data_IF_637412086879
#
_entry.id   IF_637412086879
#
_cell.length_a   1.000
_cell.length_b   1.000
_cell.length_c   1.000
_cell.angle_alpha   90.00
_cell.angle_beta   90.00
_cell.angle_gamma   90.00
#
_symmetry.space_group_name_H-M   'P 1'
#
loop_
_entity.id
_entity.type
_entity.pdbx_description
1 polymer ?
#
# COMPACT_ATOMS: atom_id res chain seq x y z
N UNK A 1 -0.42 7.88 21.12
CA UNK A 1 -1.13 7.10 19.46
C UNK A 1 -0.19 6.24 18.98
N UNK A 2 -0.55 4.82 18.91
CA UNK A 2 -0.18 3.67 19.16
C UNK A 2 0.32 3.71 17.98
N UNK A 3 1.33 3.14 17.44
CA UNK A 3 2.10 2.90 16.00
C UNK A 3 1.87 1.30 15.25
N UNK A 4 0.47 0.98 15.49
CA UNK A 4 0.38 -1.18 15.64
C UNK A 4 1.43 -1.24 14.76
N UNK A 5 2.67 -1.72 15.46
CA UNK A 5 3.63 -2.37 15.03
C UNK A 5 3.58 -3.56 14.45
N UNK A 6 2.27 -4.07 13.43
CA UNK A 6 1.98 -4.95 12.32
C UNK A 6 1.82 -4.70 11.39
N UNK A 7 2.43 -5.60 10.76
CA UNK A 7 2.41 -5.41 9.08
C UNK A 7 0.67 -5.72 8.84
N UNK A 8 0.18 -4.93 8.04
CA UNK A 8 -0.99 -5.00 7.66
C UNK A 8 -0.93 -6.19 6.89
N UNK A 9 -1.81 -7.24 7.36
CA UNK A 9 -1.66 -8.68 6.34
C UNK A 9 -2.97 -8.25 5.64
N UNK A 10 -3.17 -7.25 4.15
CA UNK A 10 -4.05 -7.13 3.16
C UNK A 10 -4.34 -8.75 3.01
N UNK A 11 -5.58 -8.79 3.17
CA UNK A 11 -5.98 -10.63 2.58
C UNK A 11 -6.29 -11.42 1.23
N UNK A 12 -6.29 -9.74 0.14
CA UNK A 12 -5.95 -10.17 -0.97
C UNK A 12 -4.47 -10.18 -1.53
N UNK A 13 -3.59 -9.82 -0.75
CA UNK A 13 -1.67 -9.86 -0.91
C UNK A 13 -1.14 -11.15 -0.42
N UNK A 14 -1.50 -11.57 0.60
CA UNK A 14 -0.88 -13.19 1.52
C UNK A 14 -0.12 -14.05 0.03
N UNK A 15 -0.72 -13.93 -0.70
CA UNK A 15 0.08 -15.52 -1.71
C UNK A 15 0.64 -14.32 -2.96
N UNK A 16 0.13 -12.95 -3.49
CA UNK A 16 0.35 -12.13 -4.46
C UNK A 16 2.18 -12.06 -4.23
N UNK A 17 2.61 -11.71 -5.98
CA UNK A 17 3.79 -11.89 -6.10
C UNK A 17 4.58 -10.38 -5.39
N UNK A 18 3.43 -9.38 -5.58
CA UNK A 18 4.11 -7.76 -5.05
C UNK A 18 3.88 -7.65 -3.25
N UNK A 19 4.05 -8.48 -2.76
CA UNK A 19 3.50 -8.76 -1.31
C UNK A 19 4.58 -8.00 -0.59
N UNK A 20 5.86 -8.28 -0.77
CA UNK A 20 6.85 -7.40 -0.74
C UNK A 20 7.38 -6.04 -1.17
N UNK A 21 6.56 -5.96 -2.01
CA UNK A 21 6.56 -4.33 -2.46
C UNK A 21 5.48 -3.50 -1.90
N UNK A 22 4.35 -4.16 -1.46
CA UNK A 22 2.83 -3.93 -0.63
C UNK A 22 3.18 -3.06 0.65
N UNK A 23 3.98 -4.28 1.42
CA UNK A 23 4.75 -3.98 2.62
C UNK A 23 5.18 -2.60 2.71
N UNK A 24 6.32 -2.89 1.49
CA UNK A 24 7.14 -1.88 1.56
C UNK A 24 6.61 -0.10 1.92
N UNK A 25 5.50 0.05 0.60
CA UNK A 25 5.05 1.29 0.47
C UNK A 25 3.87 1.34 1.20
N UNK A 26 3.55 0.60 1.99
CA UNK A 26 2.41 0.55 3.47
C UNK A 26 3.53 1.22 4.43
N UNK A 27 4.68 0.67 4.67
CA UNK A 27 5.46 0.86 5.72
C UNK A 27 6.19 2.29 5.51
N UNK A 28 6.39 2.68 4.35
CA UNK A 28 7.15 4.08 3.54
C UNK A 28 5.76 5.53 3.64
N UNK A 29 4.44 4.94 4.28
CA UNK A 29 3.32 5.77 4.44
C UNK A 29 2.55 5.85 2.86
N UNK A 30 3.63 5.36 1.47
CA UNK A 30 3.60 5.91 0.51
C UNK A 30 1.55 5.51 -0.27
N UNK A 31 1.84 4.49 0.06
CA UNK A 31 0.30 3.95 -0.09
C UNK A 31 -0.48 3.22 0.78
N UNK A 32 -1.99 2.89 1.32
CA UNK A 32 -2.65 2.55 2.40
C UNK A 32 -3.81 1.80 1.49
N UNK A 33 -4.00 0.64 2.41
CA UNK A 33 -4.96 0.00 1.87
C UNK A 33 -6.71 0.25 2.18
N UNK A 34 -7.55 -0.65 1.96
CA UNK A 34 -9.18 0.14 2.56
C UNK A 34 -9.34 -0.60 3.31
N UNK A 35 -10.31 0.10 4.54
CA UNK A 35 -11.20 -0.09 5.26
C UNK A 35 -11.45 -1.72 5.72
N UNK A 36 -11.94 -2.51 4.79
CA UNK A 36 -12.13 -3.49 4.40
C UNK A 36 -10.56 -4.47 4.70
N UNK A 37 -9.73 -3.93 4.56
CA UNK A 37 -8.62 -4.62 5.19
C UNK A 37 -8.11 -5.43 3.09
N UNK A 38 -8.69 -4.77 2.30
CA UNK A 38 -7.70 -5.32 1.04
C UNK A 38 -6.98 -3.98 0.39
N UNK A 39 -5.71 -4.54 0.13
CA UNK A 39 -4.97 -3.47 -0.85
C UNK A 39 -5.07 -2.88 -2.35
N UNK A 40 -6.09 -3.99 -2.88
CA UNK A 40 -6.22 -3.83 -4.31
C UNK A 40 -5.12 -4.10 -5.27
N UNK A 41 -4.07 -5.20 -5.18
CA UNK A 41 -2.88 -4.97 -5.85
C UNK A 41 -2.69 -4.96 -7.52
N UNK A 42 -4.33 -5.67 -8.11
CA UNK A 42 -4.18 -5.56 -9.58
C UNK A 42 -5.00 -4.50 -10.01
N UNK A 43 -5.70 -3.64 -9.31
CA UNK A 43 -6.57 -2.52 -9.75
C UNK A 43 -5.45 -1.18 -10.04
N UNK A 44 -5.77 -1.07 -11.11
CA UNK A 44 -5.32 -0.11 -11.78
C UNK A 44 -5.36 1.26 -11.14
N UNK A 45 -4.37 1.86 -10.47
CA UNK A 45 -3.82 3.47 -10.65
C UNK A 45 -4.74 4.64 -11.72
N UNK A 46 -5.47 5.46 -11.04
CA UNK A 46 -5.20 6.56 -12.09
C UNK A 46 -4.10 7.51 -12.03
N UNK A 47 -4.04 8.32 -13.20
CA UNK A 47 -3.03 9.57 -13.49
C UNK A 47 -2.79 9.96 -12.08
N UNK A 48 -3.86 10.67 -11.28
CA UNK A 48 -3.64 11.42 -10.14
C UNK A 48 -2.85 11.01 -9.03
N UNK A 49 -3.62 9.30 -8.88
CA UNK A 49 -2.85 8.56 -8.02
C UNK A 49 -1.53 8.17 -8.08
N UNK A 50 -1.19 7.85 -9.65
CA UNK A 50 0.36 7.65 -9.33
C UNK A 50 1.00 9.29 -9.30
N UNK A 51 1.11 9.95 -10.06
CA UNK A 51 1.33 11.41 -9.75
C UNK A 51 1.39 11.60 -7.84
N UNK A 52 0.51 11.27 -7.32
CA UNK A 52 0.73 11.15 -5.65
C UNK A 52 1.64 11.17 -5.09
N UNK A 53 1.35 9.59 -5.50
CA UNK A 53 2.73 8.44 -5.15
C UNK A 53 4.18 8.65 -5.82
N UNK A 54 4.27 9.60 -6.94
CA UNK A 54 5.47 10.46 -7.30
C UNK A 54 6.04 11.10 -6.08
N UNK A 55 5.05 12.03 -6.29
CA UNK A 55 5.14 12.96 -5.60
C UNK A 55 5.50 13.20 -3.84
N UNK A 56 5.77 12.36 -3.54
CA UNK A 56 5.53 11.70 -2.06
C UNK A 56 7.04 10.60 -1.63
N UNK A 57 7.10 10.20 -2.97
CA UNK A 57 8.66 10.03 -2.89
C UNK A 57 9.49 10.74 -2.99
N UNK A 58 9.01 11.83 -3.71
CA UNK A 58 10.57 12.87 -4.08
C UNK A 58 10.90 13.46 -2.88
N UNK A 59 9.52 13.91 -2.07
CA UNK A 59 10.25 14.51 -0.81
C UNK A 59 10.50 14.14 0.62
#
# INVERSE_FOLDING_TARGET
>A
MERSEGTPAFHDVVHHWARSIVDAVFRAGLMQGDPDGSFKPDRALTRAEAAAIIHGLLD
#
